data_IF_167822145519
#
_entry.id   IF_167822145519
#
_cell.length_a   1.000
_cell.length_b   1.000
_cell.length_c   1.000
_cell.angle_alpha   90.00
_cell.angle_beta   90.00
_cell.angle_gamma   90.00
#
_symmetry.space_group_name_H-M   'P 1'
#
loop_
_entity.id
_entity.type
_entity.pdbx_description
1 polymer ?
#
# COMPACT_ATOMS: atom_id res chain seq x y z
N UNK A 1 10.15 33.45 1.31
CA UNK A 1 9.80 32.23 1.75
C UNK A 1 9.82 30.86 0.73
N UNK A 2 9.87 29.74 0.56
CA UNK A 2 10.85 29.09 0.07
C UNK A 2 10.22 27.54 0.70
N UNK A 3 10.49 26.60 -0.45
CA UNK A 3 9.88 25.15 0.01
C UNK A 3 11.06 24.48 0.72
N UNK A 4 11.18 23.85 1.46
CA UNK A 4 12.35 23.09 2.11
C UNK A 4 11.88 21.56 1.79
N UNK A 5 12.52 20.84 1.33
CA UNK A 5 12.52 19.55 0.54
C UNK A 5 14.00 19.16 1.92
N UNK A 6 12.82 17.70 2.07
CA UNK A 6 13.46 16.79 2.81
C UNK A 6 12.66 15.53 2.99
N UNK A 7 13.80 14.39 2.42
CA UNK A 7 13.77 12.75 2.61
C UNK A 7 12.87 11.97 3.66
N UNK A 8 12.23 11.17 2.90
CA UNK A 8 11.54 10.49 4.07
C UNK A 8 12.08 8.88 4.10
N UNK A 9 11.73 8.50 4.78
CA UNK A 9 11.62 6.49 4.39
C UNK A 9 10.59 6.62 4.78
N UNK A 10 9.56 6.82 5.11
CA UNK A 10 8.47 6.61 4.95
C UNK A 10 7.39 6.34 4.12
N UNK A 11 7.68 7.29 3.14
CA UNK A 11 7.56 7.62 1.45
C UNK A 11 7.08 6.12 0.92
N UNK A 12 6.23 5.93 0.71
CA UNK A 12 5.52 4.77 0.18
C UNK A 12 6.14 4.73 -1.57
N UNK A 13 6.49 3.81 -2.05
CA UNK A 13 7.05 3.25 -3.79
C UNK A 13 6.53 2.39 -4.37
N UNK A 14 5.76 2.92 -5.16
CA UNK A 14 4.60 1.47 -5.74
C UNK A 14 4.80 1.84 -7.41
N UNK A 15 4.46 0.69 -7.83
CA UNK A 15 4.68 0.37 -9.47
C UNK A 15 3.61 -0.50 -9.49
N UNK A 16 3.11 0.50 -11.08
CA UNK A 16 2.45 -0.79 -12.30
C UNK A 16 3.22 -2.02 -12.98
N UNK A 17 2.34 -2.46 -12.44
CA UNK A 17 2.78 -4.52 -13.12
C UNK A 17 1.89 -5.11 -14.22
N UNK A 18 2.35 -5.78 -14.90
CA UNK A 18 0.93 -6.20 -16.15
C UNK A 18 -0.30 -6.92 -15.65
N UNK A 19 -0.90 -6.52 -16.10
CA UNK A 19 -2.44 -6.99 -15.92
C UNK A 19 -2.38 -8.38 -15.88
N UNK A 20 -3.59 -8.84 -14.74
CA UNK A 20 -4.09 -10.19 -14.78
C UNK A 20 -4.37 -11.40 -16.33
N UNK A 21 -3.94 -12.27 -16.54
CA UNK A 21 -4.42 -13.21 -18.27
C UNK A 21 -3.99 -14.55 -17.70
N UNK A 22 -4.91 -15.20 -18.55
CA UNK A 22 -5.23 -16.55 -18.19
C UNK A 22 -3.97 -17.62 -18.12
N UNK A 23 -2.57 -17.17 -18.48
CA UNK A 23 -1.26 -17.53 -18.40
C UNK A 23 -1.08 -18.09 -16.73
N UNK A 24 -0.38 -19.15 -16.81
CA UNK A 24 0.37 -19.03 -15.25
C UNK A 24 0.63 -17.93 -14.91
N UNK A 25 0.29 -17.73 -13.22
CA UNK A 25 0.72 -17.07 -12.55
C UNK A 25 2.73 -17.18 -12.33
N UNK A 26 3.21 -15.45 -11.80
CA UNK A 26 4.32 -15.23 -12.43
C UNK A 26 4.91 -15.04 -10.89
N UNK A 27 6.23 -14.48 -10.60
CA UNK A 27 6.58 -13.65 -8.99
C UNK A 27 6.27 -12.29 -9.69
N UNK A 28 5.56 -11.51 -10.94
CA UNK A 28 4.93 -10.87 -10.52
C UNK A 28 3.65 -10.42 -10.91
N UNK A 29 3.14 -11.19 -12.21
CA UNK A 29 2.05 -11.13 -12.32
C UNK A 29 0.88 -12.40 -11.97
N UNK A 30 0.14 -11.69 -11.98
CA UNK A 30 -1.68 -13.10 -11.64
C UNK A 30 -1.92 -13.82 -12.66
N UNK A 31 -2.13 -14.83 -12.76
CA UNK A 31 -3.39 -15.56 -13.44
C UNK A 31 -4.63 -15.27 -13.20
N UNK A 32 -5.83 -14.97 -13.99
CA UNK A 32 -6.86 -14.90 -14.30
C UNK A 32 -7.85 -15.79 -15.05
N UNK A 33 -8.48 -16.69 -14.58
CA UNK A 33 -9.30 -18.11 -15.45
C UNK A 33 -10.66 -17.95 -14.79
N UNK A 34 -11.34 -17.92 -16.07
CA UNK A 34 -12.83 -18.60 -15.77
C UNK A 34 -13.01 -19.77 -15.48
N UNK A 35 -13.50 -20.90 -14.12
CA UNK A 35 -13.47 -21.69 -14.28
C UNK A 35 -14.81 -22.26 -14.15
N UNK A 36 -14.78 -23.52 -14.97
CA UNK A 36 -16.02 -24.32 -15.66
C UNK A 36 -16.53 -24.91 -14.39
N UNK A 37 -16.09 -25.09 -13.02
CA UNK A 37 -16.84 -25.96 -11.75
C UNK A 37 -17.95 -25.14 -11.29
N UNK A 38 -19.17 -24.88 -11.14
CA UNK A 38 -20.47 -24.01 -10.69
C UNK A 38 -19.99 -23.98 -9.72
N UNK A 39 -19.83 -22.54 -8.83
CA UNK A 39 -19.81 -22.01 -7.50
C UNK A 39 -21.56 -21.61 -7.32
N UNK A 40 -21.92 -20.86 -5.90
CA UNK A 40 -22.53 -20.21 -5.97
C UNK A 40 -22.85 -18.62 -6.21
N UNK A 41 -22.02 -18.42 -7.23
CA UNK A 41 -21.63 -17.10 -7.47
C UNK A 41 -22.91 -16.75 -8.71
N UNK A 42 -22.27 -15.02 -9.43
CA UNK A 42 -23.60 -14.51 -10.10
C UNK A 42 -23.02 -13.62 -11.34
N UNK A 43 -21.37 -14.70 -12.08
CA UNK A 43 -21.05 -14.00 -12.76
C UNK A 43 -21.68 -14.43 -14.24
N UNK A 44 -22.63 -15.61 -14.04
CA UNK A 44 -23.39 -16.13 -15.41
C UNK A 44 -23.42 -15.06 -16.86
N UNK A 45 -22.77 -15.06 -17.19
CA UNK A 45 -23.57 -14.29 -19.10
C UNK A 45 -22.39 -12.92 -18.35
N UNK A 46 -21.39 -12.38 -17.78
CA UNK A 46 -20.97 -11.26 -17.18
C UNK A 46 -19.39 -11.42 -17.79
N UNK A 47 -18.73 -10.05 -18.27
CA UNK A 47 -17.25 -10.78 -18.69
C UNK A 47 -16.26 -9.60 -17.04
N UNK A 48 -16.15 -10.57 -16.06
CA UNK A 48 -15.44 -9.57 -14.85
C UNK A 48 -14.06 -9.03 -15.12
N UNK A 49 -13.64 -8.18 -14.58
CA UNK A 49 -12.31 -7.78 -14.84
C UNK A 49 -11.56 -7.75 -13.46
N UNK A 50 -10.41 -7.71 -13.61
CA UNK A 50 -9.37 -8.19 -11.87
C UNK A 50 -8.59 -7.76 -12.02
N UNK A 51 -8.27 -6.83 -10.60
CA UNK A 51 -7.17 -6.14 -10.20
C UNK A 51 -6.15 -7.02 -9.23
N UNK A 52 -4.89 -7.10 -9.17
CA UNK A 52 -4.51 -7.43 -8.06
C UNK A 52 -3.51 -6.45 -7.59
N UNK A 53 -3.66 -6.33 -6.31
CA UNK A 53 -2.34 -5.28 -5.64
C UNK A 53 -1.79 -6.26 -4.34
N UNK A 54 0.06 -6.09 -4.76
CA UNK A 54 0.52 -6.33 -3.78
C UNK A 54 1.28 -5.65 -2.93
N UNK A 55 1.27 -6.00 -1.30
CA UNK A 55 0.92 -5.04 0.03
C UNK A 55 2.64 -5.82 0.76
N UNK A 56 3.38 -4.84 0.95
CA UNK A 56 4.92 -5.00 1.76
C UNK A 56 4.03 -6.25 2.98
N UNK A 57 4.89 -7.57 3.33
CA UNK A 57 4.50 -7.87 4.30
C UNK A 57 5.07 -7.35 5.38
N UNK A 58 6.33 -6.32 5.60
CA UNK A 58 6.63 -5.96 6.66
C UNK A 58 6.28 -4.28 7.13
N UNK A 59 5.88 -3.40 6.34
CA UNK A 59 5.53 -2.43 6.36
C UNK A 59 4.07 -1.39 5.93
N UNK A 60 3.40 -3.37 5.23
CA UNK A 60 2.07 -3.16 5.16
C UNK A 60 1.62 -2.27 3.86
N UNK A 61 2.67 -1.29 3.12
CA UNK A 61 2.19 -0.25 1.82
C UNK A 61 2.01 -1.37 0.92
N UNK A 62 0.91 -0.96 -0.36
CA UNK A 62 1.15 -0.96 -1.38
C UNK A 62 2.54 -1.04 -1.98
N UNK A 63 3.19 -1.96 -2.80
CA UNK A 63 4.44 -1.92 -3.63
C UNK A 63 3.69 -1.90 -4.86
N UNK A 64 2.94 -3.38 -5.81
CA UNK A 64 2.59 -3.13 -6.94
C UNK A 64 1.23 -3.60 -7.08
N UNK A 65 0.85 -2.08 -7.86
CA UNK A 65 -0.41 -2.69 -8.19
C UNK A 65 -0.95 -3.18 -10.07
N UNK A 66 -1.19 -4.58 -10.11
CA UNK A 66 -1.62 -4.60 -11.47
C UNK A 66 -2.18 -3.64 -12.52
N UNK A 67 -1.87 -3.87 -13.83
CA UNK A 67 -3.41 -3.24 -14.95
C UNK A 67 -4.68 -4.05 -14.32
N UNK A 68 -5.82 -2.93 -15.12
CA UNK A 68 -7.21 -4.04 -15.21
C UNK A 68 -6.71 -4.90 -15.99
N UNK A 69 -7.45 -6.28 -15.88
CA UNK A 69 -7.19 -7.49 -16.97
C UNK A 69 -8.25 -7.08 -18.16
N UNK A 70 -7.78 -7.74 -18.91
CA UNK A 70 -8.97 -8.07 -19.97
C UNK A 70 -10.43 -8.69 -19.50
N UNK A 71 -11.37 -8.28 -19.92
CA UNK A 71 -12.89 -8.82 -19.72
C UNK A 71 -12.44 -10.20 -19.65
N UNK A 72 -12.71 -11.16 -18.71
CA UNK A 72 -12.71 -12.54 -18.72
C UNK A 72 -14.10 -12.76 -19.15
N UNK A 73 -14.39 -13.75 -20.29
CA UNK A 73 -15.42 -14.60 -20.49
C UNK A 73 -15.65 -15.69 -19.51
N UNK A 74 -16.74 -15.71 -18.91
CA UNK A 74 -17.29 -16.66 -18.26
C UNK A 74 -18.41 -17.26 -18.94
N UNK A 75 -18.29 -18.15 -18.44
CA UNK A 75 -19.29 -19.19 -19.94
C UNK A 75 -20.58 -19.54 -18.93
N UNK A 76 -22.00 -19.65 -19.75
CA UNK A 76 -23.18 -19.89 -18.48
C UNK A 76 -22.63 -21.12 -17.66
N UNK A 77 -21.97 -21.99 -17.54
CA UNK A 77 -21.86 -23.20 -16.51
C UNK A 77 -20.61 -22.96 -15.86
N UNK A 78 -19.18 -21.54 -15.96
CA UNK A 78 -18.83 -21.21 -15.37
C UNK A 78 -19.55 -19.50 -14.44
N UNK A 79 -19.16 -19.70 -13.46
CA UNK A 79 -19.83 -18.68 -12.24
C UNK A 79 -19.07 -18.01 -12.00
N UNK A 80 -17.38 -18.17 -11.76
CA UNK A 80 -16.38 -17.75 -10.84
C UNK A 80 -15.45 -17.94 -12.15
N UNK A 81 -13.86 -16.97 -11.29
CA UNK A 81 -12.74 -16.72 -12.02
C UNK A 81 -11.91 -17.35 -11.08
N UNK A 82 -11.32 -17.98 -11.18
CA UNK A 82 -9.97 -18.39 -10.42
C UNK A 82 -8.96 -17.58 -10.34
N UNK A 83 -8.70 -16.75 -9.65
CA UNK A 83 -7.24 -15.90 -9.44
C UNK A 83 -5.92 -16.61 -8.86
N UNK A 84 -5.36 -16.62 -9.61
CA UNK A 84 -3.71 -17.16 -8.93
C UNK A 84 -2.94 -15.72 -8.55
N UNK A 85 -2.80 -15.27 -7.24
CA UNK A 85 -2.01 -14.35 -7.16
C UNK A 85 -0.25 -14.93 -7.37
N UNK A 86 0.34 -13.58 -7.63
CA UNK A 86 2.11 -13.78 -7.62
C UNK A 86 2.48 -14.54 -7.10
N UNK A 87 3.72 -14.92 -6.95
CA UNK A 87 4.39 -15.74 -6.16
C UNK A 87 5.61 -15.32 -5.03
N UNK A 88 5.73 -13.88 -5.31
CA UNK A 88 6.86 -13.19 -4.40
C UNK A 88 6.25 -13.16 -2.96
N UNK A 89 6.63 -14.16 -2.03
CA UNK A 89 6.36 -14.54 -0.58
C UNK A 89 7.02 -12.95 0.10
N UNK A 90 7.42 -11.94 -0.36
CA UNK A 90 7.66 -10.64 -0.13
C UNK A 90 5.76 -10.01 0.19
N UNK A 91 5.19 -10.22 -0.13
CA UNK A 91 4.08 -9.59 -0.35
C UNK A 91 2.92 -10.65 0.09
N UNK A 92 1.37 -10.05 0.82
CA UNK A 92 0.20 -10.26 1.04
C UNK A 92 -0.45 -9.92 -0.38
N UNK A 93 -1.49 -10.15 -0.78
CA UNK A 93 -1.93 -9.90 -1.87
C UNK A 93 -3.45 -9.77 -1.92
N UNK A 94 -4.50 -8.68 -2.23
CA UNK A 94 -5.59 -8.13 -2.45
C UNK A 94 -5.93 -7.85 -3.93
N UNK A 95 -7.19 -9.09 -4.23
CA UNK A 95 -8.24 -9.30 -5.18
C UNK A 95 -8.91 -8.47 -5.47
N UNK A 96 -9.13 -7.63 -6.18
CA UNK A 96 -10.67 -6.58 -6.94
C UNK A 96 -10.79 -7.40 -7.83
N UNK A 97 -12.35 -6.96 -8.14
CA UNK A 97 -13.43 -7.71 -9.38
C UNK A 97 -14.15 -6.50 -9.36
N UNK A 98 -14.73 -6.25 -10.56
CA UNK A 98 -15.90 -5.42 -10.87
C UNK A 98 -17.28 -6.90 -10.95
N UNK A 99 -18.09 -6.04 -11.48
CA UNK A 99 -19.70 -6.77 -11.92
C UNK A 99 -19.43 -7.11 -13.41
N UNK A 100 -18.45 -7.26 -14.14
CA UNK A 100 -18.52 -7.28 -15.40
C UNK A 100 -19.11 -6.48 -16.51
N UNK A 101 -19.68 -5.07 -15.87
CA UNK A 101 -20.23 -4.59 -16.89
C UNK A 101 -19.49 -2.62 -16.70
N UNK A 102 -18.03 -2.94 -16.43
CA UNK A 102 -17.91 -1.90 -16.64
C UNK A 102 -17.99 -0.91 -14.81
N UNK A 103 -18.39 -1.75 -13.91
CA UNK A 103 -18.56 -1.14 -12.94
C UNK A 103 -17.40 -0.73 -11.63
N UNK A 104 -17.76 -0.20 -10.55
CA UNK A 104 -16.05 0.00 -10.19
C UNK A 104 -15.65 -1.46 -9.44
N UNK A 105 -14.15 -1.29 -9.33
CA UNK A 105 -13.16 -2.29 -8.79
C UNK A 105 -13.36 -2.66 -7.96
N UNK A 106 -13.83 -3.35 -6.77
CA UNK A 106 -13.99 -3.13 -5.88
C UNK A 106 -13.36 -4.75 -4.84
N UNK A 107 -13.24 -4.12 -3.56
CA UNK A 107 -12.01 -5.29 -3.09
C UNK A 107 -12.90 -6.58 -2.67
N UNK A 108 -12.53 -7.78 -3.01
CA UNK A 108 -13.19 -8.61 -3.28
C UNK A 108 -12.48 -9.61 -1.92
N UNK A 109 -11.38 -10.13 -2.00
CA UNK A 109 -10.33 -10.18 -0.93
C UNK A 109 -9.20 -9.69 -0.41
N UNK A 110 -9.08 -10.09 0.78
CA UNK A 110 -7.73 -9.12 0.98
C UNK A 110 -6.56 -10.53 1.77
N UNK A 111 -5.27 -9.92 1.88
CA UNK A 111 -4.27 -10.57 2.39
C UNK A 111 -4.18 -11.77 2.63
N UNK A 112 -4.39 -12.66 0.83
CA UNK A 112 -4.17 -13.67 0.47
C UNK A 112 -2.49 -14.15 0.15
N UNK A 113 -2.22 -14.92 0.85
CA UNK A 113 -0.64 -15.36 0.79
C UNK A 113 -0.11 -15.73 -1.13
N UNK A 114 1.31 -15.58 -1.01
CA UNK A 114 1.51 -15.40 -2.42
C UNK A 114 1.21 -16.99 -2.75
N UNK A 115 1.08 -17.01 -3.94
CA UNK A 115 0.88 -18.14 -4.90
C UNK A 115 -0.73 -19.06 -4.57
N UNK A 116 -1.54 -18.21 -3.46
CA UNK A 116 -3.01 -18.58 -2.78
C UNK A 116 -3.82 -18.39 -4.43
N UNK A 117 -4.92 -19.16 -4.72
CA UNK A 117 -5.56 -19.02 -6.02
C UNK A 117 -7.40 -18.76 -5.00
N UNK A 118 -7.65 -17.83 -5.53
CA UNK A 118 -8.85 -16.85 -4.84
C UNK A 118 -10.10 -17.30 -5.71
N UNK A 119 -10.96 -17.76 -5.33
CA UNK A 119 -11.88 -18.20 -6.60
C UNK A 119 -12.91 -16.83 -6.06
N UNK A 120 -12.99 -16.23 -7.14
CA UNK A 120 -13.75 -14.98 -7.52
C UNK A 120 -15.19 -14.84 -8.00
N UNK A 121 -16.08 -15.07 -7.13
CA UNK A 121 -17.81 -15.29 -7.26
C UNK A 121 -18.74 -14.30 -7.57
N UNK A 122 -18.06 -13.13 -7.67
CA UNK A 122 -18.83 -11.72 -7.83
C UNK A 122 -18.04 -10.41 -7.87
N UNK A 123 -18.76 -9.37 -7.65
CA UNK A 123 -17.90 -7.81 -7.44
C UNK A 123 -17.99 -8.18 -6.23
N UNK A 124 -16.51 -7.48 -5.53
CA UNK A 124 -16.06 -7.05 -4.57
C UNK A 124 -16.96 -6.28 -4.12
N UNK A 125 -17.47 -6.04 -2.64
CA UNK A 125 -18.12 -4.97 -1.73
C UNK A 125 -16.98 -4.38 -0.79
N UNK A 126 -15.95 -4.34 -0.98
CA UNK A 126 -14.88 -3.25 -0.18
C UNK A 126 -14.51 -2.38 -0.72
N UNK A 127 -13.58 -1.42 -0.14
CA UNK A 127 -12.89 -0.27 -0.82
C UNK A 127 -12.34 -0.34 -2.17
N UNK A 128 -12.43 0.68 -3.36
CA UNK A 128 -11.82 0.40 -4.33
C UNK A 128 -10.60 0.53 -4.74
N UNK A 129 -10.68 -0.29 -5.79
CA UNK A 129 -8.83 -0.29 -6.33
C UNK A 129 -8.05 0.77 -6.10
N UNK A 130 -6.95 0.52 -5.79
CA UNK A 130 -6.24 1.80 -5.96
C UNK A 130 -5.75 2.07 -7.75
N UNK A 131 -5.61 3.68 -7.87
CA UNK A 131 -5.16 3.20 -9.83
C UNK A 131 -3.94 2.99 -9.91
N UNK A 132 -3.88 1.79 -11.00
CA UNK A 132 -2.47 1.36 -11.66
C UNK A 132 -1.56 2.15 -12.07
N UNK A 133 -0.36 2.80 -11.76
CA UNK A 133 0.76 3.47 -13.17
C UNK A 133 0.72 2.57 -13.86
N UNK A 134 1.62 2.84 -14.85
CA UNK A 134 1.89 2.11 -15.99
C UNK A 134 2.20 0.80 -15.91
N UNK A 135 2.64 0.13 -16.73
CA UNK A 135 3.22 -1.35 -16.45
C UNK A 135 4.62 -1.25 -16.23
N UNK A 136 5.37 -1.64 -15.36
CA UNK A 136 6.52 -1.43 -15.71
C UNK A 136 7.56 -0.13 -14.97
N UNK A 137 6.50 0.85 -14.73
CA UNK A 137 6.82 2.41 -13.84
C UNK A 137 6.37 2.31 -12.23
N UNK A 138 7.69 2.49 -11.72
CA UNK A 138 7.77 2.98 -10.28
C UNK A 138 7.14 4.58 -10.20
N UNK A 139 6.25 4.87 -8.61
CA UNK A 139 6.06 5.91 -8.53
C UNK A 139 6.43 6.68 -7.13
N UNK A 140 6.97 7.04 -7.44
CA UNK A 140 7.33 8.05 -6.17
C UNK A 140 6.66 9.11 -5.92
N UNK A 141 6.37 9.29 -4.52
CA UNK A 141 5.17 9.80 -3.87
C UNK A 141 6.09 11.14 -3.08
N UNK A 142 5.89 12.20 -3.38
CA UNK A 142 5.88 13.51 -2.40
C UNK A 142 4.94 14.43 -2.15
N UNK A 143 4.44 14.15 -1.15
CA UNK A 143 4.10 15.72 -0.37
C UNK A 143 4.63 16.95 0.26
N UNK A 144 3.43 17.25 -0.51
CA UNK A 144 3.44 19.44 -0.04
C UNK A 144 2.59 19.57 0.85
N UNK A 145 3.68 20.27 1.89
CA UNK A 145 2.41 20.48 2.95
C UNK A 145 2.76 22.14 3.30
N UNK A 146 1.63 22.40 2.87
CA UNK A 146 1.39 24.29 3.59
C UNK A 146 1.52 24.68 4.60
N UNK A 147 1.59 26.00 4.76
CA UNK A 147 1.59 26.24 6.03
C UNK A 147 0.03 26.18 6.55
N UNK A 148 0.01 25.83 7.79
CA UNK A 148 -1.51 25.47 8.52
C UNK A 148 -2.42 23.84 8.09
N UNK A 149 -0.98 23.42 7.27
CA UNK A 149 -1.42 21.75 7.06
C UNK A 149 -1.61 20.57 8.10
N UNK A 150 -0.81 21.25 8.89
CA UNK A 150 -0.68 21.04 10.35
C UNK A 150 -0.69 21.84 11.85
N UNK A 151 -1.43 21.30 12.61
CA UNK A 151 -1.52 21.80 13.93
C UNK A 151 0.01 20.87 15.34
N UNK A 152 0.32 21.74 15.88
CA UNK A 152 1.23 20.87 17.00
C UNK A 152 0.52 21.61 18.17
N UNK A 153 0.29 20.68 18.90
CA UNK A 153 -0.32 20.91 19.98
C UNK A 153 1.20 20.47 21.32
N UNK A 154 1.49 21.20 22.49
CA UNK A 154 2.55 21.28 23.06
C UNK A 154 1.82 20.57 24.17
N UNK A 155 1.89 19.88 25.29
CA UNK A 155 1.34 19.27 26.58
C UNK A 155 2.18 20.62 27.54
N UNK A 156 0.69 21.52 28.19
CA UNK A 156 0.95 22.31 28.91
C UNK A 156 1.99 21.88 30.26
N UNK A 157 3.08 22.77 30.30
CA UNK A 157 4.02 22.47 31.44
C UNK A 157 5.23 21.16 31.12
N UNK A 158 5.19 20.69 29.87
CA UNK A 158 6.03 19.77 28.81
C UNK A 158 7.18 20.34 27.55
N UNK A 159 7.54 21.30 28.05
CA UNK A 159 8.32 21.74 26.99
C UNK A 159 9.95 21.04 27.01
N UNK A 160 10.58 21.11 26.06
CA UNK A 160 11.73 20.56 26.03
C UNK A 160 12.76 20.65 27.54
N UNK A 161 12.48 19.67 28.01
CA UNK A 161 13.07 19.44 29.22
C UNK A 161 14.08 18.55 29.18
N UNK A 162 15.22 19.12 29.64
CA UNK A 162 17.00 18.74 29.39
C UNK A 162 16.80 18.41 30.95
N UNK A 163 17.40 17.39 31.08
CA UNK A 163 17.87 16.80 32.61
C UNK A 163 19.20 16.85 32.50
N UNK A 164 20.11 16.92 33.36
CA UNK A 164 21.57 16.49 33.68
C UNK A 164 21.35 15.95 35.19
N UNK A 165 22.09 14.59 35.24
CA UNK A 165 21.88 14.24 36.64
C UNK A 165 22.62 14.94 37.20
N UNK A 166 22.81 15.09 38.39
CA UNK A 166 22.81 15.88 39.37
C UNK A 166 24.24 15.11 39.70
N UNK A 167 25.74 15.72 40.13
CA UNK A 167 26.72 15.63 39.77
C UNK A 167 27.14 14.91 41.94
N UNK A 168 26.66 13.34 42.32
CA UNK A 168 26.05 13.07 43.20
C UNK A 168 26.28 11.72 42.86
N UNK A 169 27.51 10.76 43.97
CA UNK A 169 27.88 9.90 44.34
C UNK A 169 26.96 8.75 45.47
N UNK A 170 25.93 7.81 44.53
CA UNK A 170 25.32 7.18 45.84
C UNK A 170 25.78 5.89 45.56
N UNK A 171 25.45 5.36 46.93
CA UNK A 171 26.18 3.68 46.81
C UNK A 171 25.54 2.60 46.82
N UNK A 172 24.25 3.11 46.53
CA UNK A 172 22.88 2.39 46.49
C UNK A 172 22.58 1.63 44.90
N UNK A 173 23.23 3.04 44.12
CA UNK A 173 22.57 3.07 42.31
C UNK A 173 24.16 2.80 41.73
N UNK A 174 24.67 1.63 41.14
CA UNK A 174 25.69 2.07 40.38
C UNK A 174 25.29 3.10 39.04
N UNK A 175 24.44 2.55 38.75
CA UNK A 175 24.03 3.66 37.48
C UNK A 175 23.76 5.15 37.43
N UNK A 176 23.77 5.82 38.80
CA UNK A 176 23.75 7.01 39.24
C UNK A 176 25.16 7.91 38.92
N UNK A 177 25.88 6.71 39.03
CA UNK A 177 27.58 7.16 38.80
C UNK A 177 27.68 7.83 37.38
N UNK A 178 26.88 7.28 36.54
CA UNK A 178 27.27 7.82 34.72
C UNK A 178 26.66 9.15 34.53
N UNK A 179 27.26 10.12 34.29
CA UNK A 179 26.46 11.29 33.47
C UNK A 179 25.47 10.99 32.45
N UNK A 180 24.11 11.39 32.77
CA UNK A 180 23.33 10.77 31.76
C UNK A 180 22.84 12.33 30.92
N UNK A 181 22.34 12.73 30.19
CA UNK A 181 21.75 13.81 29.50
C UNK A 181 20.51 13.30 28.75
N UNK A 182 19.48 13.64 29.38
CA UNK A 182 18.12 13.14 28.48
C UNK A 182 17.23 14.37 28.37
N UNK A 183 16.63 14.42 27.08
CA UNK A 183 15.52 15.43 26.75
C UNK A 183 14.26 14.66 26.80
N UNK A 184 13.47 14.71 26.86
CA UNK A 184 11.59 14.65 26.80
C UNK A 184 11.26 15.98 26.19
N UNK A 185 10.57 15.98 24.74
CA UNK A 185 9.80 16.03 23.94
C UNK A 185 8.51 15.60 23.50
N UNK A 186 7.67 16.06 24.34
CA UNK A 186 5.79 15.73 24.10
C UNK A 186 5.51 16.53 23.14
N UNK A 187 5.14 16.05 22.04
CA UNK A 187 4.18 16.65 21.29
C UNK A 187 3.05 16.08 20.37
N UNK A 188 1.79 16.04 20.08
CA UNK A 188 1.24 16.07 19.11
C UNK A 188 1.12 16.60 17.94
N UNK A 189 0.98 16.20 16.25
CA UNK A 189 0.59 16.46 15.46
C UNK A 189 -0.77 16.24 14.77
N UNK A 190 -1.74 17.24 14.36
CA UNK A 190 -2.82 16.58 13.25
C UNK A 190 -3.04 17.28 12.55
N UNK A 191 -3.63 16.67 11.49
CA UNK A 191 -4.25 17.77 10.24
C UNK A 191 -5.26 18.34 10.53
N UNK A 192 -4.77 19.72 10.17
CA UNK A 192 -5.59 21.11 10.51
C UNK A 192 -7.08 21.34 9.11
N UNK A 193 -6.11 21.15 8.21
CA UNK A 193 -7.10 21.40 6.98
C UNK A 193 -6.33 20.46 5.62
N UNK A 194 -6.97 19.58 5.28
CA UNK A 194 -6.60 18.78 4.28
C UNK A 194 -6.31 19.56 2.89
N UNK A 195 -7.01 20.87 2.59
CA UNK A 195 -7.07 21.43 1.77
C UNK A 195 -5.21 21.83 1.28
N UNK A 196 -4.78 22.23 2.49
CA UNK A 196 -3.22 22.65 2.13
C UNK A 196 -2.24 21.14 2.39
N UNK A 197 -2.73 20.13 1.25
CA UNK A 197 -1.89 18.87 1.47
C UNK A 197 -2.23 18.64 0.07
N UNK A 198 -0.86 18.40 -0.89
CA UNK A 198 -0.68 17.92 -2.29
C UNK A 198 -0.25 16.88 -1.63
N UNK A 199 -0.57 15.75 -2.70
CA UNK A 199 0.06 14.27 -3.34
C UNK A 199 0.92 15.01 -4.28
N UNK A 200 1.76 14.40 -4.60
CA UNK A 200 2.41 14.72 -5.89
C UNK A 200 3.54 13.06 -6.54
N UNK A 201 2.91 12.69 -7.29
CA UNK A 201 3.26 11.93 -7.93
C UNK A 201 3.68 11.86 -8.65
N UNK A 202 5.43 10.95 -9.04
CA UNK A 202 6.27 11.67 -10.38
C UNK A 202 6.34 10.03 -10.51
N UNK A 203 6.55 9.45 -11.90
CA UNK A 203 7.13 8.57 -12.43
C UNK A 203 8.60 8.70 -13.89
N UNK A 204 9.15 8.41 -13.78
CA UNK A 204 10.50 8.48 -14.82
C UNK A 204 10.52 7.35 -15.71
N UNK A 205 10.66 7.63 -16.91
CA UNK A 205 11.57 6.60 -17.52
C UNK A 205 13.09 6.61 -18.14
N UNK A 206 13.70 7.27 -17.43
CA UNK A 206 15.05 7.15 -17.21
C UNK A 206 15.29 6.06 -16.70
N UNK A 207 16.29 5.05 -17.39
CA UNK A 207 16.94 3.99 -16.56
C UNK A 207 18.03 3.85 -15.73
N UNK A 208 17.64 3.26 -14.47
CA UNK A 208 18.32 3.20 -13.29
C UNK A 208 19.82 3.11 -13.53
N UNK A 209 20.36 3.61 -14.42
CA UNK A 209 22.18 3.14 -14.00
C UNK A 209 22.42 4.16 -12.45
N UNK A 210 22.10 3.49 -11.53
CA UNK A 210 22.98 4.05 -10.56
C UNK A 210 24.31 3.51 -10.85
N UNK A 211 25.06 4.18 -10.24
CA UNK A 211 26.76 3.98 -10.43
C UNK A 211 26.50 2.92 -9.09
N UNK A 212 27.63 1.81 -9.77
CA UNK A 212 27.93 0.53 -9.07
C UNK A 212 28.52 0.93 -7.90
#
# INVERSE_FOLDING_TARGET
MGVRWARGNFLPIFAGVAAPTGAAATTTRSQAVANATPSDGTFAGVSPKIVVVARDISTDYERKISQTSAAITVALVSDNVDVTVPSSSNYTYDVYSDDGSAGSMLLFSSRNAASATVSVTGQGTGSAAPAAPASGREVFVAWIFGVDAFGRVELNGMSLQSYITPAGAEFSNPLAQGRKVGSKIMWKSFIIDNNYFVRLESSSTYSAQLPA
#
